data_IF_357566917615
#
_entry.id   IF_357566917615
#
_cell.length_a   1.000
_cell.length_b   1.000
_cell.length_c   1.000
_cell.angle_alpha   90.00
_cell.angle_beta   90.00
_cell.angle_gamma   90.00
#
_symmetry.space_group_name_H-M   'P 1'
#
loop_
_entity.id
_entity.type
_entity.pdbx_description
1 polymer ?
#
# COMPACT_ATOMS: atom_id res chain seq x y z
N UNK A 1 8.37 16.98 -4.86
CA UNK A 1 9.01 15.94 -3.76
C UNK A 1 9.14 14.52 -3.99
N UNK A 2 10.01 14.15 -3.78
CA UNK A 2 10.42 12.43 -4.32
C UNK A 2 9.66 11.64 -3.07
N UNK A 3 8.90 11.40 -3.08
CA UNK A 3 8.27 10.23 -2.15
C UNK A 3 8.98 8.95 -2.04
N UNK A 4 10.15 8.86 -1.72
CA UNK A 4 10.61 7.10 -1.45
C UNK A 4 10.42 7.22 -0.57
N UNK A 5 8.91 6.67 -0.70
CA UNK A 5 8.47 5.03 1.13
C UNK A 5 9.23 3.99 0.57
N UNK A 6 9.94 3.43 1.30
CA UNK A 6 10.82 2.73 1.46
C UNK A 6 9.96 1.53 1.59
N UNK A 7 9.73 -0.20 1.50
CA UNK A 7 9.14 -1.07 1.68
C UNK A 7 8.99 -1.41 3.35
N UNK A 8 10.23 -1.20 3.76
CA UNK A 8 10.32 -1.07 5.12
C UNK A 8 9.33 0.12 6.05
N UNK A 9 9.54 1.34 5.55
CA UNK A 9 8.40 2.44 5.70
C UNK A 9 6.87 1.90 5.80
N UNK A 10 6.81 1.46 4.73
CA UNK A 10 5.00 0.93 4.53
C UNK A 10 4.82 -0.30 5.59
N UNK A 11 5.78 -1.12 6.04
CA UNK A 11 5.83 -2.06 6.91
C UNK A 11 5.74 -1.50 8.51
N UNK A 12 6.12 -0.04 8.67
CA UNK A 12 5.74 0.29 10.01
C UNK A 12 4.72 0.63 10.27
N UNK A 13 3.87 1.41 8.81
CA UNK A 13 2.45 2.00 9.41
C UNK A 13 1.66 0.90 9.67
N UNK A 14 0.80 1.53 10.30
CA UNK A 14 -0.74 0.36 10.53
C UNK A 14 -1.23 0.35 9.32
N UNK A 15 -2.44 -0.17 9.61
CA UNK A 15 -3.52 -0.87 8.46
C UNK A 15 -4.56 0.80 8.26
N UNK A 16 -4.31 0.87 9.08
CA UNK A 16 -5.66 2.60 8.58
C UNK A 16 -4.78 3.71 7.58
N UNK A 17 -3.55 3.36 8.32
CA UNK A 17 -2.82 4.57 8.06
C UNK A 17 -2.40 4.56 6.75
N UNK A 18 -1.87 2.52 6.07
CA UNK A 18 -1.86 2.67 4.83
C UNK A 18 -3.13 2.38 3.59
N UNK A 19 -4.41 2.23 4.16
CA UNK A 19 -5.53 2.43 3.54
C UNK A 19 -5.91 4.07 3.06
N UNK A 20 -5.58 4.65 4.14
CA UNK A 20 -5.51 6.60 4.01
C UNK A 20 -4.57 6.70 2.38
N UNK A 21 -2.85 6.52 2.93
CA UNK A 21 -2.12 6.44 1.86
C UNK A 21 -2.85 5.96 0.44
N UNK A 22 -3.27 4.93 0.58
CA UNK A 22 -3.61 3.92 -0.79
C UNK A 22 -5.03 5.06 -1.31
N UNK A 23 -5.72 5.90 -0.40
CA UNK A 23 -6.72 6.28 -1.16
C UNK A 23 -6.21 7.93 -1.35
N UNK A 24 -5.62 8.18 -0.84
CA UNK A 24 -4.61 9.73 -1.34
C UNK A 24 -3.89 9.12 -3.07
N UNK A 25 -3.48 8.38 -2.88
CA UNK A 25 -2.48 8.06 -4.16
C UNK A 25 -2.82 7.92 -5.21
N UNK A 26 -4.60 7.07 -4.87
CA UNK A 26 -5.47 7.12 -6.00
C UNK A 26 -6.37 8.14 -6.27
N UNK A 27 -6.37 8.94 -5.09
CA UNK A 27 -6.87 10.68 -5.67
C UNK A 27 -5.82 11.47 -6.79
N UNK A 28 -4.76 11.59 -6.27
CA UNK A 28 -3.31 11.95 -7.04
C UNK A 28 -3.41 11.41 -8.34
N UNK A 29 -3.37 9.92 -8.66
CA UNK A 29 -3.27 8.99 -9.43
C UNK A 29 -4.24 9.58 -10.81
N UNK A 30 -5.47 9.79 -10.13
CA UNK A 30 -6.56 10.56 -11.13
C UNK A 30 -6.30 11.51 -11.63
N UNK A 31 -5.48 12.27 -10.47
CA UNK A 31 -5.85 13.79 -11.11
C UNK A 31 -4.67 13.81 -12.38
N UNK A 32 -3.86 12.62 -12.27
CA UNK A 32 -2.90 12.99 -13.26
C UNK A 32 -2.62 12.16 -14.87
N UNK A 33 -1.69 13.12 -15.68
CA UNK A 33 -2.43 12.80 -17.03
C UNK A 33 -1.65 11.30 -17.27
N UNK A 34 -2.91 9.93 -17.92
CA UNK A 34 -2.81 9.13 -18.10
C UNK A 34 -0.90 8.98 -19.16
N UNK A 35 -0.54 7.95 -18.86
CA UNK A 35 0.76 7.79 -19.54
C UNK A 35 2.22 8.54 -19.23
N UNK A 36 1.82 9.52 -18.11
CA UNK A 36 3.01 10.08 -17.31
C UNK A 36 3.58 9.75 -16.66
N UNK A 37 5.16 9.41 -16.20
CA UNK A 37 5.97 8.49 -15.40
C UNK A 37 5.70 8.86 -14.11
N UNK A 38 5.18 10.07 -14.12
CA UNK A 38 4.21 10.04 -11.97
C UNK A 38 3.26 9.20 -12.22
N UNK A 39 2.22 9.15 -12.96
CA UNK A 39 1.33 7.79 -12.77
C UNK A 39 1.87 6.68 -12.97
N UNK A 40 2.64 6.58 -13.61
CA UNK A 40 3.58 5.03 -13.28
C UNK A 40 4.09 4.90 -11.89
N UNK A 41 5.00 5.70 -11.34
CA UNK A 41 5.55 5.96 -10.04
C UNK A 41 4.40 5.56 -9.13
N UNK A 42 3.31 6.03 -8.96
CA UNK A 42 2.50 6.39 -8.13
C UNK A 42 1.40 5.02 -8.65
N UNK A 43 1.51 4.33 -9.52
CA UNK A 43 0.69 3.26 -9.55
C UNK A 43 1.80 2.08 -8.94
N UNK A 44 2.99 2.21 -8.93
CA UNK A 44 3.84 1.39 -8.79
C UNK A 44 3.21 1.37 -7.10
N UNK A 45 3.47 2.66 -6.38
CA UNK A 45 3.60 2.33 -5.35
C UNK A 45 2.42 2.29 -4.52
N UNK A 46 0.90 2.54 -5.29
CA UNK A 46 0.00 1.55 -4.87
C UNK A 46 0.09 0.52 -4.94
N UNK A 47 0.36 -0.19 -5.94
CA UNK A 47 0.54 -2.01 -6.05
C UNK A 47 1.23 -2.40 -4.92
N UNK A 48 2.38 -1.69 -4.21
CA UNK A 48 3.18 -2.16 -3.63
C UNK A 48 2.65 -1.38 -1.77
N UNK A 49 2.37 -1.30 -1.93
CA UNK A 49 0.38 -0.58 -0.72
C UNK A 49 -0.09 -1.54 -0.48
N UNK A 50 -1.01 -1.87 -1.77
CA UNK A 50 -1.73 -2.87 -1.64
C UNK A 50 -1.45 -4.24 -1.15
N UNK A 51 -0.06 -4.68 -1.52
CA UNK A 51 0.70 -5.56 -1.46
C UNK A 51 0.64 -5.68 0.14
N UNK A 52 1.22 -4.74 0.76
CA UNK A 52 1.49 -4.74 2.29
C UNK A 52 0.39 -5.07 3.09
N UNK A 53 -0.64 -4.46 2.81
CA UNK A 53 -2.47 -4.57 3.51
C UNK A 53 -2.44 -5.81 3.51
N UNK A 54 -2.40 -6.22 2.19
CA UNK A 54 -3.06 -8.06 2.22
C UNK A 54 -1.92 -8.75 2.71
N UNK A 55 -0.64 -8.41 2.73
CA UNK A 55 -0.03 -9.08 3.51
C UNK A 55 -0.07 -9.45 5.04
N UNK A 56 0.26 -7.82 5.30
CA UNK A 56 -0.52 -7.94 7.26
C UNK A 56 -2.08 -8.45 7.56
N UNK A 57 -3.20 -8.46 6.38
CA UNK A 57 -4.08 -8.85 6.74
C UNK A 57 -3.79 -10.69 6.78
N UNK A 58 -3.52 -11.36 5.47
CA UNK A 58 -2.65 -12.44 6.02
C UNK A 58 -2.27 -13.16 6.86
N UNK A 59 -0.93 -12.14 7.51
CA UNK A 59 -0.46 -12.84 8.66
C UNK A 59 -1.29 -12.26 9.81
N UNK A 60 -2.48 -11.38 10.14
CA UNK A 60 -3.20 -11.09 11.12
C UNK A 60 -4.25 -12.65 11.07
N UNK A 61 -4.74 -13.11 9.74
CA UNK A 61 -5.90 -14.07 9.34
C UNK A 61 -4.54 -15.30 10.18
N UNK A 62 -3.98 -15.60 9.65
CA UNK A 62 -2.79 -16.44 10.31
C UNK A 62 -2.55 -17.04 11.86
N UNK A 63 -2.30 -15.49 12.19
CA UNK A 63 -2.25 -15.23 13.65
C UNK A 63 -3.40 -15.78 14.19
N UNK A 64 -4.79 -15.70 13.71
CA UNK A 64 -6.01 -16.14 14.50
C UNK A 64 -6.85 -17.39 13.93
N UNK A 65 -5.84 -17.89 12.89
CA UNK A 65 -6.09 -19.37 12.17
C UNK A 65 -4.95 -19.94 13.18
N UNK A 66 -4.86 -20.04 14.71
CA UNK A 66 -4.05 -21.05 15.04
C UNK A 66 -4.28 -22.45 14.83
N UNK A 67 -3.56 -23.42 15.06
CA UNK A 67 -3.98 -25.02 14.68
C UNK A 67 -5.00 -25.48 15.03
N UNK A 68 -5.94 -25.63 14.27
CA UNK A 68 -7.29 -26.69 15.14
C UNK A 68 -7.10 -27.48 16.06
N UNK A 69 -7.37 -27.89 17.17
CA UNK A 69 -6.87 -28.81 17.82
C UNK A 69 -7.37 -30.54 16.76
#
# INVERSE_FOLDING_TARGET
MPYHYDTQALMALTLPELMTLYQTLKSEIEAMPAGSSAADRTAELINRISFVIQRKRHANVARFSGPRP
#
